data_IF_540901788137
#
_entry.id   IF_540901788137
#
_cell.length_a   1.000
_cell.length_b   1.000
_cell.length_c   1.000
_cell.angle_alpha   90.00
_cell.angle_beta   90.00
_cell.angle_gamma   90.00
#
_symmetry.space_group_name_H-M   'P 1'
#
loop_
_entity.id
_entity.type
_entity.pdbx_description
1 polymer ?
#
# COMPACT_ATOMS: atom_id res chain seq x y z
N UNK A 1 22.31 41.89 19.71
CA UNK A 1 21.17 41.40 20.41
C UNK A 1 21.90 40.53 21.25
N UNK A 2 22.27 40.39 22.47
CA UNK A 2 22.58 39.40 23.45
C UNK A 2 21.38 37.94 23.95
N UNK A 3 21.88 36.75 23.27
CA UNK A 3 21.32 35.88 23.40
C UNK A 3 21.66 35.22 24.47
N UNK A 4 20.97 34.75 25.98
CA UNK A 4 21.31 33.72 26.88
C UNK A 4 20.93 32.35 26.80
N UNK A 5 21.53 31.26 26.25
CA UNK A 5 21.25 29.70 26.05
C UNK A 5 21.43 29.36 27.32
N UNK A 6 20.41 28.36 27.39
CA UNK A 6 20.43 27.54 28.74
C UNK A 6 20.19 25.80 28.55
N UNK A 7 21.38 25.02 28.33
CA UNK A 7 21.15 24.00 28.23
C UNK A 7 20.27 23.29 29.45
N UNK A 8 18.78 22.87 29.15
CA UNK A 8 17.76 22.29 30.44
C UNK A 8 18.48 20.63 30.50
N UNK A 9 18.68 19.82 28.92
CA UNK A 9 18.91 18.57 28.96
C UNK A 9 20.55 17.95 27.89
N UNK A 10 20.68 16.60 27.89
CA UNK A 10 21.02 16.58 27.17
C UNK A 10 20.94 14.61 26.67
N UNK A 11 20.36 14.99 25.64
CA UNK A 11 19.55 13.09 25.37
C UNK A 11 20.43 12.53 24.50
N UNK A 12 20.90 11.55 24.48
CA UNK A 12 21.81 10.51 23.97
C UNK A 12 21.03 9.24 23.52
N UNK A 13 21.57 9.04 22.44
CA UNK A 13 20.85 7.80 22.11
C UNK A 13 22.18 6.91 22.77
N UNK A 14 21.61 5.54 23.09
CA UNK A 14 21.84 4.40 23.20
C UNK A 14 21.39 3.04 23.28
N UNK A 15 21.90 1.82 22.52
CA UNK A 15 21.52 1.04 22.30
C UNK A 15 20.80 0.63 23.63
N UNK A 16 20.16 -0.49 23.09
CA UNK A 16 18.80 -0.68 24.15
C UNK A 16 19.05 -2.03 24.70
N UNK A 17 19.15 -2.57 26.32
CA UNK A 17 19.84 -3.87 26.34
C UNK A 17 18.20 -4.82 25.98
N UNK A 18 18.62 -5.94 25.90
CA UNK A 18 17.75 -7.06 25.08
C UNK A 18 17.06 -7.52 26.55
N UNK A 19 16.07 -6.86 27.11
CA UNK A 19 15.03 -7.15 28.54
C UNK A 19 13.95 -7.23 28.11
N UNK A 20 13.07 -7.86 29.45
CA UNK A 20 12.05 -7.72 29.22
C UNK A 20 11.34 -6.28 29.35
N UNK A 21 11.70 -5.12 29.27
CA UNK A 21 11.71 -3.81 29.52
C UNK A 21 11.06 -3.57 27.86
N UNK A 22 12.29 -3.94 27.23
CA UNK A 22 12.21 -3.69 25.44
C UNK A 22 11.47 -4.42 25.07
N UNK A 23 11.27 -5.65 25.40
CA UNK A 23 10.07 -6.76 24.83
C UNK A 23 9.07 -5.97 24.99
N UNK A 24 8.49 -5.87 26.16
CA UNK A 24 7.32 -5.26 26.54
C UNK A 24 6.53 -3.74 26.03
N UNK A 25 7.56 -3.19 25.73
CA UNK A 25 7.58 -1.65 24.94
C UNK A 25 7.39 -2.26 23.53
N UNK A 26 8.16 -3.16 23.07
CA UNK A 26 8.03 -2.81 21.25
C UNK A 26 6.62 -4.14 20.99
N UNK A 27 6.23 -4.82 22.01
CA UNK A 27 5.01 -6.16 21.93
C UNK A 27 3.86 -6.48 22.29
N UNK A 28 4.21 -5.23 23.66
CA UNK A 28 3.00 -5.57 24.48
C UNK A 28 3.75 -6.27 25.76
N UNK A 29 3.03 -5.87 26.87
CA UNK A 29 3.46 -6.37 28.37
C UNK A 29 3.04 -7.83 28.49
N UNK A 30 4.08 -8.51 28.40
CA UNK A 30 3.72 -10.31 28.37
C UNK A 30 3.86 -10.85 27.61
N UNK A 31 3.85 -10.09 26.25
CA UNK A 31 3.65 -11.13 24.84
C UNK A 31 5.07 -11.86 24.68
N UNK A 32 5.71 -11.14 25.16
CA UNK A 32 7.70 -11.79 24.45
C UNK A 32 8.11 -12.02 26.10
N UNK A 33 8.63 -13.64 26.31
CA UNK A 33 8.85 -13.44 27.49
C UNK A 33 10.55 -13.62 27.25
N UNK A 34 11.23 -13.86 26.10
CA UNK A 34 12.45 -14.32 25.97
C UNK A 34 12.86 -14.00 24.77
N UNK A 35 14.57 -13.39 24.63
CA UNK A 35 15.23 -13.19 23.52
C UNK A 35 15.08 -13.41 22.52
N UNK A 36 15.14 -15.24 22.45
CA UNK A 36 14.51 -15.45 21.37
C UNK A 36 13.31 -15.43 20.37
N UNK A 37 12.04 -15.27 21.27
CA UNK A 37 10.81 -14.87 21.20
C UNK A 37 10.67 -13.70 20.29
N UNK A 38 11.75 -12.44 20.85
CA UNK A 38 11.81 -11.34 20.77
C UNK A 38 11.86 -11.42 19.20
N UNK A 39 13.40 -12.18 19.02
CA UNK A 39 13.97 -12.17 17.51
C UNK A 39 13.26 -13.10 16.51
N UNK A 40 12.37 -14.12 16.88
CA UNK A 40 11.42 -14.62 16.29
C UNK A 40 10.39 -13.98 15.62
N UNK A 41 9.86 -12.95 16.39
CA UNK A 41 8.48 -12.36 15.90
C UNK A 41 9.04 -11.14 15.22
N UNK A 42 9.76 -10.65 15.80
CA UNK A 42 10.50 -9.37 14.75
C UNK A 42 11.24 -10.06 13.51
N UNK A 43 11.69 -11.09 13.28
CA UNK A 43 11.75 -11.68 11.90
C UNK A 43 10.54 -11.91 11.53
N UNK A 44 9.40 -12.46 11.78
CA UNK A 44 8.17 -12.53 11.60
C UNK A 44 7.20 -11.24 10.79
N UNK A 45 7.58 -10.31 11.59
CA UNK A 45 7.05 -8.99 11.22
C UNK A 45 7.79 -8.20 10.13
N UNK A 46 8.80 -8.64 10.32
CA UNK A 46 9.70 -7.67 8.70
C UNK A 46 9.91 -8.73 7.54
N UNK A 47 9.34 -10.21 7.76
CA UNK A 47 8.69 -10.57 6.90
C UNK A 47 7.64 -10.70 6.25
N UNK A 48 6.43 -10.26 7.28
CA UNK A 48 5.49 -9.82 6.81
C UNK A 48 5.28 -8.48 5.92
N UNK A 49 6.38 -7.36 6.87
CA UNK A 49 6.49 -6.13 5.99
C UNK A 49 6.92 -6.59 4.48
N UNK A 50 7.87 -6.63 4.28
CA UNK A 50 8.71 -7.37 3.08
C UNK A 50 7.52 -7.84 2.02
N UNK A 51 6.78 -8.93 2.51
CA UNK A 51 6.14 -9.80 1.48
C UNK A 51 5.13 -8.63 0.92
N UNK A 52 4.41 -7.67 1.87
CA UNK A 52 3.58 -6.57 1.33
C UNK A 52 4.38 -5.99 0.17
N UNK A 53 5.23 -5.30 0.39
CA UNK A 53 6.13 -4.90 -0.54
C UNK A 53 6.97 -5.46 -1.85
N UNK A 54 6.76 -6.84 -2.01
CA UNK A 54 7.13 -7.50 -2.59
C UNK A 54 5.54 -7.94 -3.49
N UNK A 55 4.46 -8.28 -2.94
CA UNK A 55 3.81 -7.94 -3.25
C UNK A 55 3.08 -7.26 -4.37
N UNK A 56 3.53 -5.77 -3.95
CA UNK A 56 3.25 -4.23 -4.58
C UNK A 56 4.14 -4.30 -5.81
N UNK A 57 5.37 -4.53 -5.64
CA UNK A 57 6.08 -5.13 -6.87
C UNK A 57 5.75 -5.97 -7.75
N UNK A 58 5.33 -7.33 -7.42
CA UNK A 58 4.99 -8.18 -8.90
C UNK A 58 3.32 -7.03 -9.02
N UNK A 59 2.75 -6.83 -8.27
CA UNK A 59 1.28 -5.76 -9.03
C UNK A 59 1.88 -4.84 -9.90
N UNK A 60 2.70 -4.41 -9.68
CA UNK A 60 3.59 -3.35 -10.82
C UNK A 60 3.79 -4.26 -12.03
N UNK A 61 4.84 -5.39 -11.49
CA UNK A 61 5.49 -6.28 -13.09
C UNK A 61 3.98 -6.40 -13.54
N UNK A 62 2.73 -6.87 -13.53
CA UNK A 62 2.46 -7.97 -14.06
C UNK A 62 1.11 -6.44 -14.40
N UNK A 63 1.24 -5.49 -13.66
CA UNK A 63 0.19 -4.30 -14.92
C UNK A 63 1.11 -4.29 -15.80
N UNK A 64 2.65 -3.49 -15.50
CA UNK A 64 3.56 -3.55 -16.95
C UNK A 64 3.35 -4.36 -17.89
N UNK A 65 3.23 -5.24 -17.72
CA UNK A 65 3.42 -6.54 -18.45
C UNK A 65 2.35 -6.93 -19.47
N UNK A 66 0.49 -7.10 -18.42
CA UNK A 66 -0.44 -6.73 -19.33
C UNK A 66 -0.81 -5.78 -19.75
N UNK A 67 -0.42 -4.35 -19.37
CA UNK A 67 -0.74 -3.34 -20.27
C UNK A 67 -0.04 -2.80 -21.77
N UNK A 68 1.00 -3.89 -21.69
CA UNK A 68 1.99 -4.07 -22.75
C UNK A 68 1.17 -4.94 -24.24
N UNK A 69 0.27 -5.70 -23.62
CA UNK A 69 -0.77 -6.53 -24.50
C UNK A 69 -1.48 -5.86 -24.80
N UNK A 70 -2.28 -4.54 -24.76
CA UNK A 70 -2.81 -3.88 -25.69
C UNK A 70 -2.44 -2.76 -26.28
N UNK A 71 -1.01 -2.89 -26.69
CA UNK A 71 -0.22 -1.94 -27.48
C UNK A 71 -0.96 -1.41 -28.90
N UNK A 72 -1.47 -2.76 -29.36
CA UNK A 72 -2.30 -2.54 -30.56
C UNK A 72 -3.52 -2.33 -30.89
N UNK A 73 -4.09 -1.76 -29.28
CA UNK A 73 -5.66 -1.39 -29.28
C UNK A 73 -6.07 0.15 -29.48
N UNK A 74 -6.39 0.77 -30.48
CA UNK A 74 -7.07 2.06 -30.63
C UNK A 74 -7.95 2.28 -29.78
N UNK A 75 -7.72 3.64 -29.05
CA UNK A 75 -8.52 4.42 -28.17
C UNK A 75 -8.83 5.54 -29.10
N UNK A 76 -10.43 5.99 -28.38
CA UNK A 76 -11.15 6.87 -29.21
C UNK A 76 -10.76 8.19 -28.63
N UNK A 77 -9.17 8.15 -28.97
CA UNK A 77 -8.30 9.71 -28.21
C UNK A 77 -9.10 11.18 -27.60
N UNK A 78 -9.55 11.08 -28.86
CA UNK A 78 -10.57 12.98 -29.03
C UNK A 78 -11.67 13.14 -28.25
N UNK A 79 -12.46 11.75 -27.99
CA UNK A 79 -13.58 11.35 -27.11
C UNK A 79 -13.16 11.58 -25.23
N UNK A 80 -12.19 10.97 -25.52
CA UNK A 80 -11.61 10.98 -23.97
C UNK A 80 -10.77 12.05 -23.66
N UNK A 81 -10.39 13.19 -24.53
CA UNK A 81 -9.72 13.95 -23.93
C UNK A 81 -10.72 14.74 -23.55
N UNK A 82 -12.12 15.26 -24.51
CA UNK A 82 -13.04 15.97 -24.69
C UNK A 82 -13.49 15.80 -22.75
N UNK A 83 -14.03 14.48 -22.89
CA UNK A 83 -14.62 14.06 -21.90
C UNK A 83 -13.80 14.32 -20.36
N UNK A 84 -12.78 14.24 -20.64
CA UNK A 84 -11.65 14.23 -18.91
C UNK A 84 -12.05 15.99 -19.04
N UNK A 85 -11.81 16.87 -19.89
CA UNK A 85 -11.62 18.05 -19.56
C UNK A 85 -13.42 18.28 -19.33
N UNK A 86 -14.67 18.14 -19.94
CA UNK A 86 -15.75 18.25 -19.33
C UNK A 86 -15.96 18.21 -17.60
N UNK A 87 -15.63 16.51 -17.84
CA UNK A 87 -16.01 15.88 -15.95
C UNK A 87 -14.63 16.81 -15.01
N UNK A 88 -13.84 17.26 -15.78
CA UNK A 88 -12.70 17.90 -14.46
C UNK A 88 -12.29 19.30 -14.96
N UNK A 89 -13.09 20.63 -14.47
CA UNK A 89 -13.27 21.85 -14.16
C UNK A 89 -11.84 22.12 -14.03
N UNK A 90 -10.97 21.44 -13.21
CA UNK A 90 -9.61 22.41 -12.67
C UNK A 90 -8.60 21.56 -13.64
N UNK A 91 -8.98 20.69 -14.82
CA UNK A 91 -7.75 20.52 -15.62
C UNK A 91 -7.86 21.06 -16.72
N UNK A 92 -6.51 21.20 -16.97
CA UNK A 92 -6.03 22.51 -18.14
C UNK A 92 -6.06 21.29 -19.05
N UNK A 93 -6.29 21.97 -21.01
CA UNK A 93 -6.01 21.27 -22.00
C UNK A 93 -4.44 21.17 -21.92
N UNK A 94 -3.22 21.88 -21.57
CA UNK A 94 -1.94 21.24 -21.23
C UNK A 94 -1.57 20.52 -20.77
N UNK A 95 -2.37 20.29 -18.91
CA UNK A 95 -1.69 19.32 -18.43
C UNK A 95 -2.37 17.92 -18.79
N UNK A 96 -3.52 17.73 -19.69
CA UNK A 96 -4.14 17.16 -19.96
C UNK A 96 -3.04 16.35 -20.60
N UNK A 97 -2.82 16.88 -21.81
CA UNK A 97 -1.91 17.07 -22.83
C UNK A 97 -0.43 15.99 -22.10
N UNK A 98 -0.03 17.19 -20.90
CA UNK A 98 1.26 15.91 -20.77
C UNK A 98 0.50 14.65 -20.03
N UNK A 99 -0.18 14.56 -19.31
CA UNK A 99 -1.33 13.21 -18.27
C UNK A 99 -1.57 12.27 -19.29
N UNK A 100 -1.84 12.57 -20.75
CA UNK A 100 -2.81 11.75 -21.26
C UNK A 100 -2.11 10.41 -21.65
N UNK A 101 -1.24 9.96 -21.78
CA UNK A 101 -0.31 8.66 -21.59
C UNK A 101 -0.61 7.88 -20.56
N UNK A 102 -0.76 8.34 -19.43
CA UNK A 102 -0.64 7.63 -18.45
C UNK A 102 -1.99 7.63 -18.20
N UNK A 103 -2.85 8.44 -18.22
CA UNK A 103 -4.30 7.96 -18.35
C UNK A 103 -4.76 6.98 -19.16
N UNK A 104 -3.67 7.02 -20.58
CA UNK A 104 -4.12 5.69 -21.49
C UNK A 104 -3.56 4.76 -20.66
N UNK A 105 -3.02 4.57 -20.18
CA UNK A 105 -2.46 3.28 -19.12
C UNK A 105 -3.24 2.82 -18.28
N UNK A 106 -3.78 4.01 -17.51
CA UNK A 106 -4.63 3.81 -16.20
C UNK A 106 -5.87 3.03 -16.73
N UNK A 107 -6.23 3.33 -18.11
CA UNK A 107 -7.28 3.04 -18.71
C UNK A 107 -7.37 1.61 -19.08
N UNK A 108 -6.30 0.96 -19.81
CA UNK A 108 -5.84 0.19 -20.06
C UNK A 108 -5.82 -0.98 -18.93
N UNK A 109 -5.27 -0.93 -18.16
CA UNK A 109 -5.02 -1.43 -16.22
C UNK A 109 -6.58 -1.54 -16.22
N UNK A 110 -7.49 -0.84 -15.90
CA UNK A 110 -8.68 -0.73 -15.64
C UNK A 110 -9.61 -2.07 -16.25
N UNK A 111 -9.43 -1.35 -17.70
CA UNK A 111 -9.99 -2.78 -18.58
C UNK A 111 -10.02 -4.17 -18.31
N UNK A 112 -8.18 -4.20 -17.80
CA UNK A 112 -7.57 -5.56 -17.58
C UNK A 112 -8.07 -6.18 -16.25
N UNK A 113 -8.39 -5.49 -15.29
CA UNK A 113 -8.71 -5.60 -13.87
C UNK A 113 -9.85 -5.90 -13.91
N UNK A 114 -10.80 -5.29 -15.00
CA UNK A 114 -12.74 -5.51 -15.07
C UNK A 114 -12.68 -6.81 -15.69
N UNK A 115 -12.05 -6.90 -16.71
CA UNK A 115 -11.94 -8.48 -17.25
C UNK A 115 -11.25 -9.13 -16.30
N UNK A 116 -10.67 -9.71 -15.66
CA UNK A 116 -10.09 -10.82 -14.71
C UNK A 116 -11.03 -10.35 -13.40
N UNK A 117 -11.59 -9.65 -13.54
CA UNK A 117 -12.73 -9.74 -12.12
C UNK A 117 -14.34 -10.02 -12.49
N UNK A 118 -14.24 -10.67 -14.04
CA UNK A 118 -15.14 -11.14 -14.41
C UNK A 118 -15.42 -12.35 -14.49
N UNK A 119 -14.46 -12.58 -15.18
CA UNK A 119 -13.74 -14.28 -15.73
C UNK A 119 -13.48 -14.94 -14.34
N UNK A 120 -12.87 -14.33 -13.43
CA UNK A 120 -12.86 -15.20 -12.00
C UNK A 120 -14.23 -14.66 -11.16
N UNK A 121 -14.90 -14.04 -11.30
CA UNK A 121 -16.52 -13.69 -10.31
C UNK A 121 -15.90 -13.13 -9.24
N UNK A 122 -14.90 -12.16 -9.70
CA UNK A 122 -14.65 -11.47 -8.60
C UNK A 122 -15.26 -10.37 -7.61
N UNK A 123 -15.88 -10.61 -6.22
CA UNK A 123 -16.60 -9.58 -6.10
C UNK A 123 -16.09 -8.34 -4.59
N UNK A 124 -16.26 -7.73 -4.80
CA UNK A 124 -15.96 -6.51 -3.41
C UNK A 124 -16.77 -6.65 -2.83
N UNK A 125 -17.02 -6.93 -1.40
CA UNK A 125 -17.89 -6.73 -0.15
C UNK A 125 -17.78 -5.78 0.75
N UNK A 126 -18.34 -5.23 1.66
CA UNK A 126 -18.42 -4.50 2.11
C UNK A 126 -17.62 -4.75 3.51
N UNK A 127 -16.85 -5.89 3.84
CA UNK A 127 -16.02 -6.79 4.98
C UNK A 127 -14.89 -7.09 4.39
N UNK A 128 -14.51 -6.45 3.06
CA UNK A 128 -12.92 -6.10 2.31
C UNK A 128 -12.49 -5.10 2.44
N UNK A 129 -13.46 -4.11 2.45
CA UNK A 129 -13.43 -2.69 2.41
C UNK A 129 -13.05 -2.11 3.54
N UNK A 130 -13.97 -3.07 4.56
CA UNK A 130 -13.45 -2.78 6.14
C UNK A 130 -12.04 -3.33 6.83
N UNK A 131 -12.27 -4.62 6.13
CA UNK A 131 -10.59 -5.10 6.44
C UNK A 131 -9.53 -4.18 5.89
N UNK A 132 -9.64 -4.05 4.59
CA UNK A 132 -8.51 -3.18 3.92
C UNK A 132 -8.40 -1.59 5.07
N UNK A 133 -9.50 -0.92 5.22
CA UNK A 133 -9.04 0.53 6.09
C UNK A 133 -9.07 0.17 7.36
N UNK A 134 -9.19 -0.87 8.05
CA UNK A 134 -8.36 -1.36 9.66
C UNK A 134 -6.92 -1.41 9.03
N UNK A 135 -6.17 -2.22 8.29
CA UNK A 135 -5.16 -2.87 7.79
C UNK A 135 -4.29 -1.23 7.57
N UNK A 136 -5.14 -0.22 6.76
CA UNK A 136 -4.48 0.95 6.45
C UNK A 136 -4.32 1.81 7.50
N UNK A 137 -5.33 1.80 8.34
CA UNK A 137 -5.51 2.68 9.58
C UNK A 137 -4.45 2.01 10.62
N UNK A 138 -4.17 0.83 10.83
CA UNK A 138 -3.03 0.26 11.48
C UNK A 138 -1.98 0.26 11.05
N UNK A 139 -1.21 0.61 9.78
CA UNK A 139 -0.50 1.02 9.03
C UNK A 139 0.28 2.46 9.26
N UNK A 140 -1.20 3.54 9.38
CA UNK A 140 -0.64 5.09 9.59
C UNK A 140 -0.35 5.53 11.22
N UNK A 141 -0.99 4.24 12.38
CA UNK A 141 -0.80 4.92 13.74
C UNK A 141 0.73 3.88 13.61
N UNK A 142 0.98 2.66 13.18
CA UNK A 142 2.30 2.41 13.56
C UNK A 142 3.65 3.37 13.00
N UNK A 143 3.56 4.20 11.90
CA UNK A 143 4.27 5.54 11.42
C UNK A 143 4.38 6.71 12.64
N UNK A 144 3.34 6.59 13.79
CA UNK A 144 3.36 7.75 14.71
C UNK A 144 4.03 6.91 16.01
N UNK A 145 4.66 5.55 15.51
CA UNK A 145 4.97 4.86 16.60
C UNK A 145 3.71 3.77 17.77
N UNK A 146 2.96 4.11 17.42
CA UNK A 146 1.80 3.18 18.14
C UNK A 146 1.11 1.88 17.01
N UNK A 147 2.23 0.82 17.85
CA UNK A 147 1.95 -0.93 17.70
C UNK A 147 0.79 -1.45 17.77
N UNK A 148 0.43 -0.72 18.75
CA UNK A 148 -1.29 -1.80 19.48
C UNK A 148 -2.09 -0.77 19.63
N UNK A 149 -3.18 -0.88 18.69
CA UNK A 149 -4.35 -0.10 18.59
C UNK A 149 -5.34 -0.89 19.07
N UNK A 150 -6.68 -0.79 19.89
CA UNK A 150 -7.19 -1.29 20.33
C UNK A 150 -8.44 -1.42 19.17
N UNK A 151 -9.08 -2.45 18.82
CA UNK A 151 -10.06 -3.11 18.10
C UNK A 151 -11.20 -2.06 17.52
N UNK A 152 -11.92 -1.46 18.51
CA UNK A 152 -12.69 -0.51 19.04
C UNK A 152 -12.20 1.07 18.13
N UNK A 153 -10.95 1.04 18.23
CA UNK A 153 -10.58 2.31 18.41
C UNK A 153 -9.86 1.97 16.38
N UNK A 154 -9.95 0.62 16.12
CA UNK A 154 -9.50 0.91 14.26
C UNK A 154 -11.08 0.53 13.76
N UNK A 155 -11.90 0.26 14.35
CA UNK A 155 -13.11 0.25 13.84
C UNK A 155 -13.85 1.06 14.08
N UNK A 156 -13.42 1.82 14.85
CA UNK A 156 -14.23 3.97 14.51
C UNK A 156 -13.36 4.45 13.11
N UNK A 157 -12.09 4.47 13.26
CA UNK A 157 -11.29 4.86 12.50
C UNK A 157 -11.35 4.40 10.86
N UNK A 158 -11.92 3.16 10.73
CA UNK A 158 -12.20 2.24 8.98
C UNK A 158 -13.40 2.89 8.81
N UNK A 159 -14.58 3.25 10.02
CA UNK A 159 -15.56 3.54 9.54
C UNK A 159 -15.82 4.99 9.05
N UNK A 160 -14.83 6.06 10.01
CA UNK A 160 -15.00 7.10 9.52
C UNK A 160 -13.97 7.39 8.14
N UNK A 161 -13.81 6.47 7.35
CA UNK A 161 -12.63 6.62 6.17
C UNK A 161 -13.50 5.75 5.11
N UNK A 162 -14.31 4.91 5.81
CA UNK A 162 -15.58 4.50 4.81
C UNK A 162 -16.76 5.58 5.15
N UNK A 163 -16.88 6.07 5.64
CA UNK A 163 -17.93 7.61 5.20
C UNK A 163 -17.61 8.65 4.28
N UNK A 164 -16.17 8.54 3.76
CA UNK A 164 -15.49 9.88 2.49
C UNK A 164 -15.95 8.73 0.96
N UNK A 165 -16.83 9.54 0.42
CA UNK A 165 -16.88 9.18 -0.99
C UNK A 165 -15.74 8.20 -1.53
N UNK A 166 -14.61 9.34 -1.79
CA UNK A 166 -13.14 9.31 -2.56
C UNK A 166 -12.68 8.26 -1.84
N UNK A 167 -12.39 8.29 -0.48
CA UNK A 167 -11.42 7.15 0.27
C UNK A 167 -12.42 5.57 0.06
N UNK A 168 -13.68 5.60 -0.23
CA UNK A 168 -14.34 4.62 -0.72
C UNK A 168 -13.41 3.91 -1.95
N UNK A 169 -13.72 4.93 -2.77
CA UNK A 169 -13.69 5.18 -4.38
C UNK A 169 -11.84 4.43 -4.45
N UNK A 170 -11.20 4.85 -3.46
CA UNK A 170 -9.59 4.28 -3.55
C UNK A 170 -9.63 2.84 -2.79
N UNK A 171 -10.43 2.34 -1.95
CA UNK A 171 -10.52 1.70 -1.17
C UNK A 171 -10.67 0.40 -2.36
N UNK A 172 -11.97 0.30 -2.71
CA UNK A 172 -12.28 -0.06 -3.36
C UNK A 172 -11.18 -0.95 -4.75
N UNK A 173 -10.79 0.45 -5.23
CA UNK A 173 -9.57 0.04 -6.52
C UNK A 173 -8.21 -1.13 -5.64
N UNK A 174 -8.19 -0.65 -4.75
CA UNK A 174 -6.81 -1.37 -3.40
C UNK A 174 -6.87 -2.72 -3.43
N UNK A 175 -8.39 -2.56 -2.73
CA UNK A 175 -9.20 -4.19 -2.67
C UNK A 175 -9.03 -4.85 -3.95
N UNK A 176 -9.98 -4.03 -4.93
CA UNK A 176 -9.62 -5.23 -6.35
C UNK A 176 -8.31 -5.45 -7.18
N UNK A 177 -7.44 -4.70 -6.75
CA UNK A 177 -5.91 -4.98 -6.81
C UNK A 177 -4.95 -5.77 -5.52
N UNK A 178 -5.70 -5.96 -4.82
CA UNK A 178 -5.39 -7.44 -3.92
C UNK A 178 -5.93 -8.75 -4.33
N UNK A 179 -7.49 -8.39 -4.86
CA UNK A 179 -8.02 -9.35 -5.12
C UNK A 179 -7.63 -10.33 -6.60
N UNK A 180 -7.31 -9.14 -7.79
CA UNK A 180 -6.39 -9.58 -8.73
C UNK A 180 -5.36 -10.14 -8.72
N UNK A 181 -4.29 -9.47 -7.83
CA UNK A 181 -3.01 -10.48 -7.77
C UNK A 181 -3.01 -11.62 -6.96
N UNK A 182 -4.16 -11.80 -6.11
CA UNK A 182 -4.24 -13.15 -5.95
C UNK A 182 -4.61 -14.21 -7.11
N UNK A 183 -5.59 -13.95 -7.87
CA UNK A 183 -5.83 -14.57 -8.64
C UNK A 183 -4.22 -14.85 -9.73
N UNK A 184 -3.96 -13.67 -9.99
CA UNK A 184 -2.34 -13.80 -10.65
C UNK A 184 -1.89 -14.95 -10.05
N UNK A 185 -1.45 -15.07 -8.85
CA UNK A 185 -0.74 -15.63 -8.02
C UNK A 185 -1.28 -17.21 -8.29
N UNK A 186 -2.15 -17.97 -8.33
CA UNK A 186 -2.74 -18.71 -8.55
C UNK A 186 -3.05 -19.43 -9.67
N UNK A 187 -3.22 -18.40 -10.96
CA UNK A 187 -2.45 -18.86 -12.15
C UNK A 187 -1.66 -18.91 -12.54
N UNK A 188 -0.72 -18.70 -12.49
CA UNK A 188 0.75 -18.25 -13.11
C UNK A 188 1.67 -18.89 -12.17
N UNK A 189 3.03 -19.65 -12.94
CA UNK A 189 4.22 -20.00 -12.20
C UNK A 189 4.61 -18.36 -12.02
N UNK A 190 5.32 -18.25 -10.62
CA UNK A 190 6.38 -17.71 -10.21
C UNK A 190 7.38 -17.70 -10.01
N UNK A 191 8.04 -17.09 -11.01
CA UNK A 191 9.71 -17.04 -10.72
C UNK A 191 10.50 -16.62 -9.00
N UNK A 192 10.23 -17.06 -8.69
CA UNK A 192 10.82 -16.47 -7.08
C UNK A 192 12.28 -16.47 -7.01
N UNK A 193 12.68 -15.33 -6.75
CA UNK A 193 14.31 -15.25 -6.60
C UNK A 193 14.34 -14.47 -5.11
N UNK A 194 15.09 -14.84 -4.31
CA UNK A 194 16.05 -14.19 -2.82
C UNK A 194 16.89 -13.42 -3.57
N UNK A 195 17.06 -12.07 -2.98
CA UNK A 195 17.45 -11.05 -3.16
C UNK A 195 17.53 -10.50 -2.13
N UNK A 196 18.66 -9.71 -1.67
CA UNK A 196 19.12 -8.77 -0.34
C UNK A 196 18.37 -7.05 -0.61
N UNK A 197 18.16 -7.04 0.51
CA UNK A 197 17.14 -5.77 0.91
C UNK A 197 17.62 -4.79 -0.11
N UNK A 198 18.86 -4.48 -0.43
CA UNK A 198 19.35 -3.46 -1.08
C UNK A 198 19.02 -3.50 -2.79
N UNK A 199 19.20 -4.97 -3.04
CA UNK A 199 19.06 -5.01 -4.55
C UNK A 199 17.60 -4.83 -4.58
N UNK A 200 16.91 -5.23 -3.84
CA UNK A 200 14.95 -4.91 -3.86
C UNK A 200 15.05 -3.23 -3.72
N UNK A 201 15.15 -3.06 -2.91
CA UNK A 201 14.71 -1.01 -3.13
C UNK A 201 15.30 -0.32 -4.59
N UNK A 202 16.78 -1.49 -5.03
CA UNK A 202 17.44 -0.67 -6.16
C UNK A 202 16.32 -0.81 -7.29
N UNK A 203 15.16 -1.61 -7.60
CA UNK A 203 14.46 -1.79 -8.37
C UNK A 203 13.44 -1.06 -8.35
N UNK A 204 13.25 -0.15 -7.15
CA UNK A 204 11.82 1.16 -7.10
C UNK A 204 12.53 2.53 -7.88
N UNK A 205 14.18 2.50 -7.72
CA UNK A 205 14.82 3.96 -8.02
C UNK A 205 14.91 3.88 -9.61
N UNK A 206 14.07 4.42 -10.37
CA UNK A 206 13.78 4.34 -11.75
C UNK A 206 13.83 5.78 -11.93
#
# INVERSE_FOLDING_TARGET
>A
SDFKLTIKGITRFKEAELNQELFDKAFGEGVVNSEKEFKDKLVAEMKASLAVDSDFKLLTDVKELLVKTLDGVVFPEEFLKRWALETNEKLTAEELEQQFPAMIEDLKWHLIKDQIAKNNNIKIEQEDMMNFAKKATQAQFAQYGMMSIPDDMLDKYAKEMLGNQDSVNRIVDRVMDEKVLAVVKSSVKLDEKKISLDEFNKMFEK
#
